data_IF_156955954526
#
_entry.id   IF_156955954526
#
_cell.length_a   1.000
_cell.length_b   1.000
_cell.length_c   1.000
_cell.angle_alpha   90.00
_cell.angle_beta   90.00
_cell.angle_gamma   90.00
#
_symmetry.space_group_name_H-M   'P 1'
#
loop_
_entity.id
_entity.type
_entity.pdbx_description
1 polymer ?
#
# COMPACT_ATOMS: atom_id res chain seq x y z
N UNK A 1 50.28 24.65 -17.87
CA UNK A 1 49.60 24.63 -19.16
C UNK A 1 48.48 23.46 -18.69
N UNK A 2 47.36 23.50 -17.91
CA UNK A 2 46.52 22.91 -17.55
C UNK A 2 46.20 22.06 -18.40
N UNK A 3 45.81 20.51 -17.27
CA UNK A 3 44.57 19.78 -17.85
C UNK A 3 43.83 19.33 -16.22
N UNK A 4 43.10 20.01 -15.75
CA UNK A 4 42.08 19.84 -14.52
C UNK A 4 41.25 18.68 -15.68
N UNK A 5 41.13 17.78 -15.08
CA UNK A 5 40.17 16.72 -15.70
C UNK A 5 38.73 16.99 -15.17
N UNK A 6 37.86 17.19 -15.36
CA UNK A 6 36.62 17.83 -15.25
C UNK A 6 35.20 16.33 -14.64
N UNK A 7 35.42 16.59 -13.83
CA UNK A 7 34.54 15.45 -12.83
C UNK A 7 33.27 16.41 -13.08
N UNK A 8 32.75 16.68 -14.28
CA UNK A 8 31.23 17.18 -14.56
C UNK A 8 30.07 16.71 -14.41
N UNK A 9 29.69 16.68 -13.36
CA UNK A 9 28.18 16.45 -13.20
C UNK A 9 27.20 15.81 -13.68
N UNK A 10 26.95 14.76 -13.13
CA UNK A 10 25.56 13.80 -13.51
C UNK A 10 24.76 14.91 -12.59
N UNK A 11 23.59 15.85 -13.51
CA UNK A 11 22.72 16.37 -12.69
C UNK A 11 21.43 15.75 -12.86
N UNK A 12 20.91 16.10 -11.74
CA UNK A 12 19.95 15.05 -11.29
C UNK A 12 18.85 15.75 -12.20
N UNK A 13 18.65 14.40 -12.73
CA UNK A 13 17.12 14.69 -13.77
C UNK A 13 16.09 14.70 -13.18
N UNK A 14 15.13 15.53 -13.26
CA UNK A 14 13.91 15.30 -12.61
C UNK A 14 12.98 14.76 -14.13
N UNK A 15 12.60 13.78 -13.96
CA UNK A 15 11.72 13.36 -14.55
C UNK A 15 10.49 14.59 -14.93
N UNK A 16 10.41 15.23 -15.49
CA UNK A 16 9.11 16.40 -16.50
C UNK A 16 7.65 16.07 -15.96
N UNK A 17 7.36 16.58 -14.54
CA UNK A 17 5.68 16.22 -14.42
C UNK A 17 5.90 15.27 -13.19
N UNK A 18 6.78 14.66 -12.92
CA UNK A 18 6.40 13.86 -11.72
C UNK A 18 6.62 14.43 -9.86
N UNK A 19 5.70 13.94 -9.62
CA UNK A 19 5.47 14.60 -8.13
C UNK A 19 6.34 14.05 -7.11
N UNK A 20 7.14 14.54 -6.40
CA UNK A 20 8.36 14.36 -5.61
C UNK A 20 7.63 14.21 -4.12
N UNK A 21 8.24 12.64 -3.55
CA UNK A 21 7.73 12.25 -2.09
C UNK A 21 9.72 11.96 -1.83
N UNK A 22 9.27 12.22 -0.78
CA UNK A 22 10.76 10.99 0.28
C UNK A 22 10.06 10.01 0.51
N UNK A 23 8.89 9.41 1.17
CA UNK A 23 8.64 8.06 0.81
C UNK A 23 7.35 7.49 0.33
N UNK A 24 7.38 6.61 -1.04
CA UNK A 24 6.33 6.02 -1.16
C UNK A 24 5.93 4.87 -0.70
N UNK A 25 4.55 4.67 -0.32
CA UNK A 25 3.98 3.36 -0.14
C UNK A 25 2.79 2.87 -0.88
N UNK A 26 3.35 1.70 -1.20
CA UNK A 26 2.45 1.41 -2.58
C UNK A 26 1.64 0.11 -1.56
N UNK A 27 0.18 0.20 -1.78
CA UNK A 27 -0.89 -0.40 -0.96
C UNK A 27 -1.07 0.18 0.42
N UNK A 28 -2.37 0.33 0.30
CA UNK A 28 -2.83 0.99 1.35
C UNK A 28 -3.96 -0.02 2.28
N UNK A 29 -3.47 -1.10 2.01
CA UNK A 29 -4.05 -1.93 3.86
C UNK A 29 -3.33 -1.70 4.89
N UNK A 30 -3.12 -2.59 6.03
CA UNK A 30 -3.17 -2.24 7.18
C UNK A 30 -1.58 -2.66 7.20
N UNK A 31 -0.76 -3.32 6.29
CA UNK A 31 1.04 -3.06 6.34
C UNK A 31 1.26 -1.73 6.04
N UNK A 32 0.62 -0.84 4.82
CA UNK A 32 0.64 0.50 4.38
C UNK A 32 0.34 1.16 5.41
N UNK A 33 -0.75 1.40 5.89
CA UNK A 33 -1.42 2.17 7.19
C UNK A 33 -0.24 1.84 8.35
N UNK A 34 0.15 1.16 8.88
CA UNK A 34 1.02 0.93 10.22
C UNK A 34 2.46 1.36 9.60
N UNK A 35 2.72 1.79 8.29
CA UNK A 35 4.26 2.22 8.08
C UNK A 35 3.60 3.76 7.89
N UNK A 36 2.60 3.75 7.25
CA UNK A 36 2.40 5.46 7.67
C UNK A 36 2.09 5.79 8.59
N UNK A 37 1.67 5.22 9.93
CA UNK A 37 1.43 5.74 11.19
C UNK A 37 2.86 6.44 11.85
N UNK A 38 3.46 5.41 11.30
CA UNK A 38 5.40 5.42 12.26
C UNK A 38 5.95 6.71 11.25
N UNK A 39 5.62 6.59 10.38
CA UNK A 39 6.38 7.84 9.32
C UNK A 39 5.69 9.23 9.72
N UNK A 40 4.21 9.02 10.07
CA UNK A 40 3.38 10.33 10.50
C UNK A 40 3.95 11.17 12.08
N UNK A 41 4.26 9.58 12.54
CA UNK A 41 4.86 9.87 13.81
C UNK A 41 6.10 10.62 14.50
N UNK A 42 6.58 9.85 12.86
CA UNK A 42 8.40 10.35 12.74
C UNK A 42 8.54 12.07 12.52
N UNK A 43 7.23 12.82 11.27
CA UNK A 43 7.17 14.01 10.65
C UNK A 43 7.64 13.87 9.63
N UNK A 44 8.35 12.80 9.17
CA UNK A 44 8.80 12.26 7.36
C UNK A 44 7.47 12.20 6.36
N UNK A 45 7.63 12.88 5.56
CA UNK A 45 6.85 12.89 4.40
C UNK A 45 6.54 12.01 3.62
N UNK A 46 5.25 11.59 3.25
CA UNK A 46 4.95 10.46 2.29
C UNK A 46 4.04 10.72 2.39
N UNK A 47 3.39 9.42 0.70
CA UNK A 47 2.31 8.96 0.20
C UNK A 47 2.14 7.89 0.03
N UNK A 48 0.79 7.39 0.35
CA UNK A 48 0.29 6.27 0.22
C UNK A 48 -0.48 5.87 -1.05
N UNK A 49 -0.18 5.01 -1.80
CA UNK A 49 -0.70 4.69 -3.14
C UNK A 49 -1.80 3.55 -2.92
N UNK A 50 -3.19 3.45 -2.90
CA UNK A 50 -4.02 2.82 -2.66
C UNK A 50 -4.60 2.20 -4.28
N UNK A 51 -5.01 0.88 -4.80
CA UNK A 51 -5.23 0.87 -6.03
C UNK A 51 -7.05 0.14 -6.03
N UNK A 52 -7.37 0.06 -5.00
CA UNK A 52 -9.43 0.38 -5.13
C UNK A 52 -9.70 1.74 -4.60
N UNK A 53 -10.94 1.69 -4.72
CA UNK A 53 -11.28 2.62 -4.63
C UNK A 53 -11.25 3.91 -3.45
N UNK A 54 -11.85 2.65 -2.71
CA UNK A 54 -12.09 3.04 -0.91
C UNK A 54 -10.87 1.70 -0.17
N UNK A 55 -10.49 2.29 0.71
CA UNK A 55 -9.70 2.05 1.40
C UNK A 55 -10.66 0.67 2.37
N UNK A 56 -9.80 -0.32 2.46
CA UNK A 56 -10.41 -1.59 3.34
C UNK A 56 -11.29 -2.02 1.82
N UNK A 57 -11.19 -1.78 0.67
CA UNK A 57 -12.00 -2.86 0.20
C UNK A 57 -11.18 -4.19 -0.14
N UNK A 58 -9.97 -4.49 -0.16
CA UNK A 58 -9.08 -5.61 -0.31
C UNK A 58 -9.93 -6.72 0.76
N UNK A 59 -10.42 -6.27 2.04
CA UNK A 59 -10.89 -7.04 2.86
C UNK A 59 -12.56 -6.90 2.32
N UNK A 60 -13.19 -5.83 2.47
CA UNK A 60 -15.03 -5.88 1.79
C UNK A 60 -15.29 -6.20 0.48
N UNK A 61 -14.55 -6.96 0.03
CA UNK A 61 -14.80 -7.83 -1.46
C UNK A 61 -14.44 -9.51 -1.25
N UNK A 62 -14.00 -9.69 0.06
CA UNK A 62 -13.92 -11.34 0.46
C UNK A 62 -15.17 -11.80 -0.06
N UNK A 63 -15.44 -12.87 0.81
CA UNK A 63 -16.44 -13.80 0.71
C UNK A 63 -17.36 -13.46 2.04
N UNK A 64 -18.62 -13.10 1.77
CA UNK A 64 -19.67 -13.16 2.92
C UNK A 64 -19.19 -13.51 4.25
N UNK A 65 -19.37 -14.59 4.78
CA UNK A 65 -19.16 -15.46 5.77
C UNK A 65 -17.53 -14.94 6.19
N UNK A 66 -16.81 -14.16 5.69
CA UNK A 66 -15.53 -14.26 6.38
C UNK A 66 -15.08 -13.38 7.55
N UNK A 67 -14.85 -14.22 8.75
CA UNK A 67 -14.64 -13.37 9.95
C UNK A 67 -13.11 -13.55 9.90
N UNK A 68 -12.40 -12.92 10.88
CA UNK A 68 -10.94 -12.94 11.09
C UNK A 68 -11.04 -14.13 11.99
N UNK A 69 -9.49 -14.37 11.97
CA UNK A 69 -9.06 -15.75 13.18
C UNK A 69 -8.59 -15.45 14.62
N UNK A 70 -8.62 -14.11 14.78
CA UNK A 70 -8.13 -13.38 16.20
C UNK A 70 -9.46 -12.93 16.53
N UNK A 71 -9.15 -12.87 18.02
CA UNK A 71 -10.08 -11.82 18.95
C UNK A 71 -9.46 -10.43 18.31
N UNK A 72 -11.26 -9.38 18.52
CA UNK A 72 -10.98 -8.17 17.91
C UNK A 72 -9.86 -7.43 19.09
N UNK A 73 -9.57 -7.68 20.36
CA UNK A 73 -8.54 -6.71 21.10
C UNK A 73 -6.75 -7.35 20.36
N UNK A 74 -6.82 -8.29 19.49
CA UNK A 74 -5.38 -8.29 18.87
C UNK A 74 -5.39 -7.80 17.87
N UNK A 75 -6.60 -7.28 16.91
CA UNK A 75 -6.70 -6.78 15.22
C UNK A 75 -6.17 -5.13 15.41
N UNK A 76 -6.34 -4.35 16.37
CA UNK A 76 -6.17 -2.86 15.89
C UNK A 76 -4.68 -2.82 15.92
N UNK A 77 -4.17 -2.22 14.80
CA UNK A 77 -3.13 -1.77 14.35
C UNK A 77 -2.97 -0.91 15.79
N UNK A 78 -0.89 -0.42 15.49
CA UNK A 78 -1.01 0.47 16.70
C UNK A 78 -1.36 2.26 16.81
N UNK A 79 -1.77 2.40 17.88
CA UNK A 79 -2.24 3.49 17.75
C UNK A 79 -4.01 3.67 17.80
N UNK A 80 -4.25 3.03 17.89
CA UNK A 80 -5.94 2.52 17.60
C UNK A 80 -6.49 1.48 17.81
N UNK A 81 -7.01 1.04 18.77
CA UNK A 81 -7.62 -0.03 19.04
C UNK A 81 -8.88 -0.51 18.30
N UNK A 82 -9.28 -2.08 17.95
CA UNK A 82 -10.36 -2.37 17.12
C UNK A 82 -11.45 -1.96 18.26
N UNK A 83 -12.52 -1.64 17.29
CA UNK A 83 -14.51 -0.84 17.78
C UNK A 83 -14.79 -2.08 18.06
N UNK A 84 -14.16 -2.87 18.69
CA UNK A 84 -15.51 -4.17 18.98
C UNK A 84 -15.12 -4.52 20.74
N UNK A 85 -15.72 -5.91 21.08
CA UNK A 85 -15.78 -6.42 22.08
C UNK A 85 -14.66 -7.74 21.76
N UNK A 86 -13.55 -7.18 23.25
CA UNK A 86 -12.44 -7.84 23.51
C UNK A 86 -12.33 -8.98 22.30
N UNK A 87 -13.36 -10.17 22.75
CA UNK A 87 -13.31 -11.33 21.94
C UNK A 87 -14.35 -11.87 20.65
N UNK A 88 -14.83 -10.87 20.50
CA UNK A 88 -15.49 -10.93 19.23
C UNK A 88 -14.45 -11.00 17.99
N UNK A 89 -15.07 -11.79 16.44
CA UNK A 89 -14.34 -11.84 15.72
C UNK A 89 -14.92 -11.49 14.62
N UNK A 90 -14.07 -10.29 13.82
CA UNK A 90 -14.89 -9.36 13.40
C UNK A 90 -14.47 -9.48 11.79
N UNK A 91 -16.40 -9.31 11.28
CA UNK A 91 -16.12 -9.73 9.80
C UNK A 91 -15.62 -8.70 8.92
N UNK A 92 -15.20 -9.24 7.67
CA UNK A 92 -14.85 -8.82 6.41
C UNK A 92 -14.72 -7.22 6.66
N UNK A 93 -16.39 -7.02 6.87
CA UNK A 93 -16.52 -5.79 6.76
C UNK A 93 -16.26 -4.55 7.81
N UNK A 94 -15.85 -5.14 8.73
CA UNK A 94 -15.95 -4.15 10.34
C UNK A 94 -14.07 -4.05 10.25
N UNK A 95 -13.36 -5.46 9.65
CA UNK A 95 -12.05 -4.71 9.18
C UNK A 95 -12.03 -3.41 8.22
N UNK A 96 -12.58 -3.64 7.11
CA UNK A 96 -12.67 -2.65 6.09
C UNK A 96 -12.65 -1.52 6.71
N UNK A 97 -14.14 -1.59 7.15
CA UNK A 97 -14.40 0.06 8.23
C UNK A 97 -13.37 0.41 8.95
N UNK A 98 -12.38 -0.04 9.77
CA UNK A 98 -11.39 -0.15 10.54
C UNK A 98 -10.47 0.60 10.15
N UNK A 99 -9.65 0.03 9.27
CA UNK A 99 -8.84 0.20 8.30
C UNK A 99 -9.15 1.90 7.71
N UNK A 100 -10.09 1.93 7.54
CA UNK A 100 -10.89 3.42 6.44
C UNK A 100 -10.64 4.35 7.68
N UNK A 101 -11.30 4.02 8.89
CA UNK A 101 -11.56 5.10 10.05
C UNK A 101 -9.94 5.47 10.64
N UNK A 102 -9.26 3.94 10.75
CA UNK A 102 -7.58 4.10 11.07
C UNK A 102 -6.24 5.58 10.11
N UNK A 103 -6.95 5.43 8.94
CA UNK A 103 -6.60 6.72 8.19
C UNK A 103 -6.87 7.67 8.12
N UNK A 104 -8.25 7.82 8.76
CA UNK A 104 -8.70 8.93 8.41
C UNK A 104 -8.47 9.70 9.96
N UNK A 105 -8.52 9.00 11.14
CA UNK A 105 -7.93 9.26 12.27
C UNK A 105 -6.77 10.07 12.46
N UNK A 106 -5.83 9.51 11.51
CA UNK A 106 -4.44 9.68 11.93
C UNK A 106 -3.93 10.72 10.39
N UNK A 107 -4.79 10.82 9.76
CA UNK A 107 -4.78 12.29 8.90
C UNK A 107 -3.56 11.45 7.63
N UNK A 108 -3.65 10.20 7.52
CA UNK A 108 -2.63 9.48 6.44
C UNK A 108 -2.76 10.06 5.53
N UNK A 109 -2.08 10.27 4.33
CA UNK A 109 -2.24 10.96 3.29
C UNK A 109 -2.03 9.71 1.85
N UNK A 110 -3.20 9.13 2.15
CA UNK A 110 -3.71 7.89 0.89
C UNK A 110 -4.50 8.53 -0.21
N UNK A 111 -4.04 7.78 -1.11
CA UNK A 111 -4.65 8.25 -2.71
C UNK A 111 -5.22 6.95 -3.15
N UNK A 112 -6.21 6.74 -3.02
CA UNK A 112 -7.18 5.77 -3.26
C UNK A 112 -7.50 5.60 -5.18
N UNK A 113 -7.78 4.51 -6.10
CA UNK A 113 -7.77 4.49 -7.05
C UNK A 113 -6.47 4.52 -7.84
N UNK A 114 -5.34 4.54 -7.07
CA UNK A 114 -3.99 4.83 -7.72
C UNK A 114 -3.30 3.14 -7.88
N UNK A 115 -3.68 2.44 -9.11
CA UNK A 115 -2.85 1.10 -9.24
C UNK A 115 -1.46 1.65 -9.76
N UNK A 116 -0.49 0.98 -8.96
CA UNK A 116 1.10 1.47 -9.23
C UNK A 116 0.84 0.15 -10.43
N UNK A 117 1.73 0.12 -11.23
CA UNK A 117 2.07 -0.74 -13.04
C UNK A 117 3.14 -1.05 -12.55
N UNK A 118 4.36 -0.13 -12.74
CA UNK A 118 5.68 -0.01 -12.56
C UNK A 118 6.60 0.63 -11.29
N UNK A 119 7.36 -0.33 -10.82
CA UNK A 119 8.61 0.36 -9.90
C UNK A 119 9.55 0.38 -10.71
N UNK A 120 10.65 1.36 -10.71
CA UNK A 120 11.90 1.14 -11.41
C UNK A 120 13.11 2.13 -10.42
N UNK A 121 14.17 1.96 -10.59
CA UNK A 121 15.17 2.56 -10.30
C UNK A 121 15.90 3.76 -11.34
N UNK A 122 16.00 5.03 -10.68
CA UNK A 122 16.51 6.15 -12.10
C UNK A 122 17.50 6.82 -11.23
N UNK A 123 18.70 6.94 -11.53
CA UNK A 123 19.99 7.27 -10.59
C UNK A 123 19.91 7.09 -9.38
N UNK A 124 19.72 7.62 -8.47
CA UNK A 124 20.02 8.06 -7.10
C UNK A 124 18.16 7.61 -6.47
N UNK A 125 16.89 8.04 -7.03
CA UNK A 125 16.10 7.77 -6.78
C UNK A 125 15.10 6.73 -7.35
N UNK A 126 14.09 6.31 -6.94
CA UNK A 126 12.55 5.60 -7.33
C UNK A 126 11.94 6.45 -7.93
N UNK A 127 11.29 5.58 -9.35
CA UNK A 127 10.39 6.35 -9.96
C UNK A 127 8.72 5.34 -9.80
N UNK A 128 8.16 5.38 -9.23
CA UNK A 128 6.84 4.63 -9.36
C UNK A 128 5.61 5.26 -10.47
N UNK A 129 5.33 4.32 -11.01
CA UNK A 129 4.12 4.88 -12.45
C UNK A 129 2.68 3.89 -11.89
N UNK A 130 1.41 4.83 -12.39
CA UNK A 130 0.39 4.44 -11.90
C UNK A 130 -0.39 5.42 -12.64
N UNK A 131 -1.28 4.85 -13.75
CA UNK A 131 -2.63 5.74 -14.66
C UNK A 131 -1.82 7.18 -15.13
N UNK A 132 -0.97 6.89 -15.67
CA UNK A 132 0.22 7.91 -16.62
C UNK A 132 0.27 8.82 -15.37
N UNK A 133 0.28 8.98 -14.54
CA UNK A 133 1.35 9.29 -12.88
C UNK A 133 2.59 9.15 -12.85
N UNK A 134 3.50 10.19 -12.47
CA UNK A 134 4.94 9.51 -12.15
C UNK A 134 5.13 10.15 -10.49
N UNK A 135 5.54 9.46 -9.98
CA UNK A 135 5.76 9.69 -8.65
C UNK A 135 7.38 9.03 -8.21
N UNK A 136 8.28 10.35 -8.30
CA UNK A 136 9.92 10.05 -7.27
C UNK A 136 9.71 10.36 -5.93
N UNK A 137 10.73 8.97 -5.87
CA UNK A 137 10.81 8.64 -4.14
C UNK A 137 12.78 8.33 -4.01
N UNK A 138 12.82 8.89 -2.59
CA UNK A 138 14.15 8.51 -2.29
C UNK A 138 13.57 7.23 -1.72
N UNK A 139 12.29 6.88 -1.00
CA UNK A 139 12.43 5.25 -0.43
C UNK A 139 11.42 4.97 -1.06
N UNK A 140 11.18 3.49 -1.05
CA UNK A 140 9.50 3.00 -1.61
C UNK A 140 9.32 1.75 -0.84
N UNK A 141 8.31 1.88 0.03
CA UNK A 141 7.51 0.59 0.50
C UNK A 141 6.71 -0.24 -0.64
N UNK A 142 7.34 -1.60 -0.53
CA UNK A 142 6.04 -2.35 -1.44
C UNK A 142 5.20 -2.90 -0.12
N UNK A 143 3.86 -2.55 -0.12
CA UNK A 143 2.86 -2.94 1.05
C UNK A 143 1.41 -3.82 0.36
N UNK A 144 1.36 -4.16 -0.74
CA UNK A 144 0.27 -4.30 -1.53
C UNK A 144 -0.03 -5.82 -0.75
N UNK A 145 0.46 -6.54 -0.53
CA UNK A 145 0.29 -8.15 -0.46
C UNK A 145 0.03 -8.66 -1.68
N UNK A 146 -0.17 -10.23 -1.67
CA UNK A 146 0.00 -11.16 -2.33
C UNK A 146 -1.81 -11.30 -3.30
N UNK A 147 -2.48 -11.16 -2.51
CA UNK A 147 -3.99 -11.35 -3.14
C UNK A 147 -4.71 -11.18 -4.32
N UNK A 148 -4.06 -10.42 -4.79
CA UNK A 148 -4.88 -9.71 -6.55
C UNK A 148 -4.64 -10.89 -7.22
N UNK A 149 -4.02 -12.02 -7.24
CA UNK A 149 -3.69 -12.38 -8.50
C UNK A 149 -3.86 -13.84 -7.98
N UNK A 150 -4.99 -14.96 -8.49
CA UNK A 150 -5.32 -16.20 -7.73
C UNK A 150 -4.48 -17.19 -8.01
N UNK A 151 -3.66 -18.08 -8.00
CA UNK A 151 -2.79 -18.99 -7.76
C UNK A 151 -3.75 -20.29 -8.13
N UNK A 152 -4.45 -20.90 -9.43
CA UNK A 152 -4.80 -21.54 -9.35
C UNK A 152 -4.12 -22.74 -10.25
N UNK A 153 -4.54 -24.04 -9.89
CA UNK A 153 -3.21 -24.75 -10.06
C UNK A 153 -3.76 -25.77 -11.45
N UNK A 154 -2.84 -25.95 -12.12
CA UNK A 154 -2.87 -26.56 -13.45
C UNK A 154 -4.18 -27.70 -13.90
N UNK A 155 -4.40 -28.31 -12.22
CA UNK A 155 -5.32 -29.45 -12.41
C UNK A 155 -6.78 -29.24 -12.03
N UNK A 156 -7.23 -27.83 -11.69
CA UNK A 156 -8.33 -27.18 -11.50
C UNK A 156 -9.02 -27.65 -12.95
N UNK A 157 -9.09 -27.36 -14.17
CA UNK A 157 -9.83 -27.72 -15.24
C UNK A 157 -10.34 -29.02 -14.89
N UNK A 158 -9.51 -30.24 -14.49
CA UNK A 158 -9.43 -31.25 -14.59
C UNK A 158 -10.61 -31.82 -13.13
N UNK A 159 -11.40 -31.13 -12.29
CA UNK A 159 -11.92 -31.36 -11.08
C UNK A 159 -13.09 -31.68 -11.97
N UNK A 160 -14.34 -32.57 -11.42
CA UNK A 160 -15.63 -32.38 -12.06
C UNK A 160 -16.75 -31.38 -11.82
N UNK A 161 -17.57 -30.83 -12.76
CA UNK A 161 -17.70 -29.94 -12.68
C UNK A 161 -18.72 -29.98 -11.17
N UNK A 162 -19.26 -31.22 -10.71
CA UNK A 162 -20.18 -30.90 -9.15
C UNK A 162 -19.13 -30.63 -7.95
N UNK A 163 -17.90 -30.18 -8.17
CA UNK A 163 -17.38 -29.85 -7.31
C UNK A 163 -17.16 -28.03 -7.30
N UNK A 164 -17.59 -27.40 -8.10
CA UNK A 164 -17.20 -25.83 -8.50
C UNK A 164 -18.25 -25.03 -7.97
#
# INVERSE_FOLDING_TARGET
>A
MGIQSDVEGRGRHSIAGARRFETVIIGGGQAGLSVGYHLAKRGRPFVILEANERIGDSWRNRWDSLRLFTPACYDGLEGLPFPADDWAFPTKDEMADYLEAYAAHFGLPVRTGVRVERLYKDGERFVVAAGGELFEAENVVVAMADFQRPLVPAFAGDLDPSIV
#
